data_IF_254457226712
#
_entry.id   IF_254457226712
#
_cell.length_a   1.000
_cell.length_b   1.000
_cell.length_c   1.000
_cell.angle_alpha   90.00
_cell.angle_beta   90.00
_cell.angle_gamma   90.00
#
_symmetry.space_group_name_H-M   'P 1'
#
loop_
_entity.id
_entity.type
_entity.pdbx_description
1 polymer ?
#
# COMPACT_ATOMS: atom_id res chain seq x y z
N UNK A 1 11.52 -16.22 3.89
CA UNK A 1 11.37 -14.91 4.05
C UNK A 1 11.89 -14.49 2.26
N UNK A 2 11.44 -13.69 1.65
CA UNK A 2 11.66 -12.89 0.70
C UNK A 2 12.58 -11.90 0.65
N UNK A 3 13.85 -12.06 0.35
CA UNK A 3 15.06 -11.28 0.50
C UNK A 3 14.80 -10.22 -0.48
N UNK A 4 13.93 -10.27 -1.49
CA UNK A 4 13.99 -9.14 -2.30
C UNK A 4 13.10 -7.95 -2.03
N UNK A 5 11.90 -8.21 -1.08
CA UNK A 5 11.46 -7.33 -0.61
C UNK A 5 12.05 -5.92 0.22
N UNK A 6 12.90 -6.09 0.46
CA UNK A 6 14.32 -5.70 1.50
C UNK A 6 14.16 -3.75 1.00
N UNK A 7 13.83 -3.62 -0.09
CA UNK A 7 13.87 -2.33 -0.92
C UNK A 7 12.46 -1.07 -0.52
N UNK A 8 11.44 -2.55 0.11
CA UNK A 8 9.82 -1.68 0.32
C UNK A 8 9.83 -1.26 1.64
N UNK A 9 9.12 -0.81 1.79
CA UNK A 9 8.74 -0.52 3.31
C UNK A 9 8.11 -1.11 3.98
N UNK A 10 8.23 -2.06 4.80
CA UNK A 10 6.83 -2.78 5.92
C UNK A 10 6.79 -1.91 6.99
N UNK A 11 5.56 -1.46 6.62
CA UNK A 11 5.40 -0.13 8.38
C UNK A 11 4.78 -1.24 9.35
N UNK A 12 4.66 -2.54 9.39
CA UNK A 12 4.32 -3.15 10.16
C UNK A 12 5.42 -4.03 11.10
N UNK A 13 5.43 -3.64 12.63
CA UNK A 13 5.66 -5.19 12.92
C UNK A 13 5.57 -6.35 13.19
N UNK A 14 6.71 -6.98 13.49
CA UNK A 14 6.80 -8.40 13.65
C UNK A 14 5.81 -8.76 14.49
N UNK A 15 5.68 -10.53 14.26
CA UNK A 15 5.19 -10.99 15.40
C UNK A 15 5.60 -11.00 16.67
N UNK A 16 4.63 -10.93 17.61
CA UNK A 16 3.60 -11.33 18.11
C UNK A 16 2.36 -9.70 17.74
N UNK A 17 2.31 -8.87 18.04
CA UNK A 17 2.10 -7.95 17.79
C UNK A 17 1.18 -7.05 16.69
N UNK A 18 2.17 -7.22 15.45
CA UNK A 18 1.78 -6.35 14.29
C UNK A 18 1.67 -4.83 14.07
N UNK A 19 1.84 -4.45 15.16
CA UNK A 19 1.58 -2.70 15.31
C UNK A 19 1.87 -2.44 13.89
N UNK A 20 1.57 -0.89 13.57
CA UNK A 20 0.92 -0.29 12.57
C UNK A 20 2.46 1.01 13.27
N UNK A 21 3.63 0.81 12.21
CA UNK A 21 4.67 1.57 13.06
C UNK A 21 5.41 2.49 11.51
N UNK A 22 4.53 3.45 10.68
CA UNK A 22 5.67 3.84 9.77
C UNK A 22 6.74 4.75 9.87
N UNK A 23 6.96 5.57 10.60
CA UNK A 23 7.98 6.29 11.19
C UNK A 23 9.32 4.75 11.89
N UNK A 24 9.29 3.30 11.55
CA UNK A 24 9.72 2.77 11.51
C UNK A 24 10.74 1.91 10.61
N UNK A 25 10.43 2.18 9.00
CA UNK A 25 10.66 2.00 8.08
C UNK A 25 12.34 2.85 8.10
N UNK A 26 13.05 1.77 7.51
CA UNK A 26 14.46 2.05 7.37
C UNK A 26 14.79 3.32 6.18
N UNK A 27 15.82 3.63 6.38
CA UNK A 27 16.06 5.37 5.11
C UNK A 27 16.28 4.68 3.77
N UNK A 28 16.56 3.36 3.56
CA UNK A 28 16.45 3.05 2.54
C UNK A 28 16.04 2.52 1.58
N UNK A 29 14.60 2.03 2.43
CA UNK A 29 13.48 1.07 1.82
C UNK A 29 12.31 2.98 1.43
N UNK A 30 11.80 1.94 0.43
CA UNK A 30 10.89 3.07 -0.41
C UNK A 30 9.75 2.69 -0.09
N UNK A 31 8.49 3.43 0.44
CA UNK A 31 7.20 3.86 0.94
C UNK A 31 6.62 3.15 -0.63
N UNK A 32 5.49 2.65 -0.20
CA UNK A 32 4.81 1.80 -1.32
C UNK A 32 4.37 3.14 -2.05
N UNK A 33 3.99 4.28 -1.83
CA UNK A 33 3.36 5.17 -2.18
C UNK A 33 4.32 5.72 -3.19
N UNK A 34 5.24 6.22 -2.98
CA UNK A 34 6.69 6.11 -4.03
C UNK A 34 7.27 5.39 -4.59
N UNK A 35 6.82 4.13 -4.89
CA UNK A 35 7.02 3.21 -5.79
C UNK A 35 6.71 3.83 -7.48
N UNK A 36 5.52 4.62 -7.42
CA UNK A 36 5.76 5.31 -8.59
C UNK A 36 6.77 5.75 -9.40
N UNK A 37 7.08 6.96 -8.44
CA UNK A 37 8.23 7.77 -8.69
C UNK A 37 9.52 7.29 -8.79
N UNK A 38 10.33 6.02 -8.70
CA UNK A 38 10.97 5.16 -8.50
C UNK A 38 11.13 4.56 -10.08
N UNK A 39 10.00 4.43 -10.44
CA UNK A 39 9.63 3.12 -11.37
C UNK A 39 9.18 4.25 -12.93
N UNK A 40 9.33 5.38 -12.46
CA UNK A 40 8.94 6.12 -13.81
C UNK A 40 9.88 6.78 -15.04
N UNK A 41 11.54 6.25 -14.07
CA UNK A 41 12.74 6.39 -14.59
C UNK A 41 13.16 5.07 -15.63
N UNK A 42 12.38 4.23 -15.71
CA UNK A 42 12.02 2.82 -16.60
C UNK A 42 10.89 2.07 -17.03
N UNK A 43 9.87 3.87 -17.58
CA UNK A 43 8.81 3.70 -17.87
C UNK A 43 9.18 4.23 -19.35
N UNK A 44 8.19 3.69 -20.11
CA UNK A 44 8.40 4.23 -22.03
C UNK A 44 8.14 5.43 -21.83
N UNK A 45 9.04 6.51 -22.35
CA UNK A 45 8.23 7.52 -22.75
C UNK A 45 7.09 7.83 -23.63
N UNK A 46 7.14 7.31 -24.94
CA UNK A 46 5.97 7.37 -25.94
C UNK A 46 5.92 5.86 -26.96
N UNK A 47 4.95 5.90 -27.25
CA UNK A 47 4.94 4.02 -27.92
C UNK A 47 5.07 4.65 -29.60
N UNK A 48 5.72 5.55 -30.16
CA UNK A 48 5.32 6.16 -31.65
C UNK A 48 6.38 4.84 -32.71
N UNK A 49 6.70 3.08 -32.13
CA UNK A 49 6.75 2.10 -33.02
C UNK A 49 8.35 1.64 -32.90
N UNK A 50 9.00 2.42 -32.24
CA UNK A 50 10.27 1.65 -31.99
C UNK A 50 10.37 1.11 -30.66
N UNK A 51 9.51 0.33 -30.16
CA UNK A 51 10.18 -0.01 -28.98
C UNK A 51 10.46 0.75 -27.44
N UNK A 52 10.71 0.18 -26.61
CA UNK A 52 11.34 1.39 -25.50
C UNK A 52 12.33 1.79 -25.71
N UNK A 53 12.86 2.83 -24.98
CA UNK A 53 14.69 3.31 -25.19
C UNK A 53 15.72 2.67 -24.23
N UNK A 54 16.66 2.21 -24.54
CA UNK A 54 17.75 1.80 -23.84
C UNK A 54 17.68 1.98 -22.33
N UNK A 55 17.17 1.29 -21.26
CA UNK A 55 17.04 1.28 -20.05
C UNK A 55 15.61 1.16 -19.95
N UNK A 56 14.66 1.49 -20.32
CA UNK A 56 13.06 1.65 -20.13
C UNK A 56 12.84 0.14 -20.22
N UNK A 57 12.19 -0.41 -20.21
CA UNK A 57 11.10 -1.66 -20.12
C UNK A 57 9.85 -1.83 -19.61
N UNK A 58 9.21 -0.67 -18.72
CA UNK A 58 7.36 -0.89 -18.30
C UNK A 58 6.82 0.27 -18.73
N UNK A 59 5.78 -0.64 -20.04
CA UNK A 59 5.06 0.18 -21.01
C UNK A 59 4.28 0.98 -20.04
N UNK A 60 3.37 2.44 -20.51
CA UNK A 60 3.00 3.24 -19.95
C UNK A 60 1.58 2.28 -19.03
N UNK A 61 0.78 1.38 -19.83
CA UNK A 61 -0.06 0.25 -19.13
C UNK A 61 0.01 -0.16 -17.88
N UNK A 62 1.37 -0.49 -18.03
CA UNK A 62 1.81 -1.24 -16.84
C UNK A 62 1.96 -0.26 -15.88
N UNK A 63 2.35 0.92 -15.87
CA UNK A 63 3.11 1.86 -15.06
C UNK A 63 1.75 2.42 -14.74
N UNK A 64 0.66 2.34 -15.45
CA UNK A 64 -0.45 3.24 -14.56
C UNK A 64 -1.24 2.22 -13.86
N UNK A 65 -1.10 0.64 -14.38
CA UNK A 65 -1.87 -0.42 -13.31
C UNK A 65 -0.89 -0.34 -11.92
N UNK A 66 0.19 -0.03 -11.95
CA UNK A 66 0.97 -0.53 -10.86
C UNK A 66 0.92 1.55 -9.77
N UNK A 67 0.80 2.21 -10.88
CA UNK A 67 0.36 3.56 -10.00
C UNK A 67 -0.89 3.42 -9.11
N UNK A 68 -1.90 2.80 -10.29
CA UNK A 68 -3.14 2.68 -9.85
C UNK A 68 -3.38 2.11 -8.09
N UNK A 69 -2.49 0.58 -8.03
CA UNK A 69 -2.40 -0.21 -6.82
C UNK A 69 -1.29 0.60 -5.77
N UNK A 70 -0.42 0.47 -6.21
CA UNK A 70 0.25 1.88 -4.90
C UNK A 70 -0.35 2.80 -4.54
N UNK A 71 -1.03 3.54 -5.24
CA UNK A 71 -1.59 4.64 -4.80
C UNK A 71 -2.78 4.00 -3.88
N UNK A 72 -3.26 3.13 -3.88
CA UNK A 72 -4.79 2.41 -3.67
C UNK A 72 -4.18 2.11 -2.51
N UNK A 73 -2.87 1.25 -2.01
CA UNK A 73 -2.32 0.70 -1.03
C UNK A 73 -2.06 2.02 0.26
N UNK A 74 -1.54 3.27 -0.69
CA UNK A 74 -0.93 4.37 0.14
C UNK A 74 -2.85 4.48 0.63
N UNK A 75 -3.64 4.79 0.27
CA UNK A 75 -4.93 5.43 0.92
C UNK A 75 -5.53 4.71 2.04
N UNK A 76 -5.05 3.28 1.78
CA UNK A 76 -5.79 2.28 2.62
C UNK A 76 -4.66 2.23 4.10
N UNK A 77 -3.23 2.59 3.91
CA UNK A 77 -2.35 3.20 4.89
C UNK A 77 -2.62 4.67 5.98
N UNK A 78 -2.97 5.52 4.93
CA UNK A 78 -3.40 6.59 5.17
C UNK A 78 -4.62 6.45 6.29
N UNK A 79 -5.40 6.05 5.97
CA UNK A 79 -6.60 5.42 6.76
C UNK A 79 -6.39 4.82 7.86
N UNK A 80 -5.58 3.40 8.02
CA UNK A 80 -5.48 2.59 8.85
C UNK A 80 -5.32 3.48 10.91
N UNK A 81 -4.74 4.16 11.03
CA UNK A 81 -4.48 5.10 12.27
C UNK A 81 -5.94 5.23 12.39
N UNK A 82 -6.53 5.78 11.60
CA UNK A 82 -8.03 6.38 12.60
C UNK A 82 -8.61 5.30 12.28
N UNK A 83 -8.70 4.16 11.51
CA UNK A 83 -9.65 3.10 11.90
C UNK A 83 -9.64 2.20 13.09
N UNK A 84 -7.95 1.84 13.55
CA UNK A 84 -7.15 1.54 14.43
C UNK A 84 -7.95 2.37 15.83
N UNK A 85 -8.08 3.63 15.60
CA UNK A 85 -8.59 4.24 16.91
C UNK A 85 -9.80 3.70 17.26
N UNK A 86 -10.55 3.96 15.93
CA UNK A 86 -11.90 4.12 16.00
C UNK A 86 -12.23 2.27 16.55
N UNK A 87 -11.56 1.12 16.12
CA UNK A 87 -12.09 0.14 16.50
C UNK A 87 -12.26 0.02 18.33
N UNK A 88 -11.56 0.66 18.98
CA UNK A 88 -11.54 0.99 20.53
C UNK A 88 -12.65 1.80 20.84
N UNK A 89 -12.91 2.53 19.76
CA UNK A 89 -14.52 3.49 20.87
C UNK A 89 -15.81 2.09 21.05
N UNK A 90 -15.76 2.52 22.15
CA UNK A 90 -17.01 1.73 22.45
C UNK A 90 -18.64 1.91 21.87
N UNK A 91 -18.66 2.96 21.26
CA UNK A 91 -19.75 3.27 20.57
C UNK A 91 -20.01 2.26 19.02
N UNK A 92 -18.52 2.50 18.42
CA UNK A 92 -18.21 1.67 17.25
C UNK A 92 -18.62 0.54 17.84
N UNK A 93 -17.83 0.09 18.74
CA UNK A 93 -17.50 -1.66 19.32
C UNK A 93 -19.26 -2.09 19.38
N UNK A 94 -20.23 -1.36 19.83
CA UNK A 94 -21.60 -1.58 20.21
C UNK A 94 -22.57 -1.07 18.70
N UNK A 95 -22.58 -0.46 18.06
CA UNK A 95 -22.62 -0.30 16.64
C UNK A 95 -22.54 -1.49 15.87
N UNK A 96 -21.56 -2.12 16.25
CA UNK A 96 -21.02 -2.76 14.83
C UNK A 96 -21.28 -4.48 15.48
N UNK A 97 -21.32 -4.91 16.99
CA UNK A 97 -22.26 -5.87 17.87
C UNK A 97 -23.42 -6.03 17.58
N UNK A 98 -23.97 -4.94 17.56
CA UNK A 98 -25.80 -4.74 17.36
C UNK A 98 -25.94 -5.08 15.51
N UNK A 99 -25.33 -4.76 14.65
CA UNK A 99 -25.62 -4.99 13.76
C UNK A 99 -25.68 -5.99 13.76
N UNK A 100 -24.53 -7.25 13.83
CA UNK A 100 -24.12 -8.07 13.68
C UNK A 100 -24.67 -9.40 14.51
N UNK A 101 -25.78 -9.19 15.70
CA UNK A 101 -25.94 -9.68 16.17
C UNK A 101 -27.84 -9.87 16.19
N UNK A 102 -27.80 -8.39 15.87
CA UNK A 102 -29.87 -8.13 15.72
C UNK A 102 -29.93 -7.96 14.45
N UNK A 103 -29.23 -7.57 13.65
CA UNK A 103 -29.48 -6.92 12.16
C UNK A 103 -29.02 -8.02 10.78
N UNK A 104 -28.39 -8.75 11.19
CA UNK A 104 -27.16 -9.56 10.28
C UNK A 104 -27.37 -10.95 10.77
N UNK A 105 -28.93 -11.38 10.53
CA UNK A 105 -28.87 -12.98 10.71
C UNK A 105 -28.37 -13.65 9.39
N UNK A 106 -28.68 -15.24 10.04
CA UNK A 106 -27.80 -15.89 8.86
C UNK A 106 -28.64 -16.12 7.66
#
# INVERSE_FOLDING_TARGET
SFPELEFVCNPFSGPPDYLYEPEKCPTDTVHIGDIPQVLKLFTCSDTSGTGCKQGEFITTSEYNVIEAYTTSIQSLLDGYPAMESLVDCQLVKNAFSDILVNHCKP
#
